data_IF_614285062857
#
_entry.id   IF_614285062857
#
_cell.length_a   1.000
_cell.length_b   1.000
_cell.length_c   1.000
_cell.angle_alpha   90.00
_cell.angle_beta   90.00
_cell.angle_gamma   90.00
#
_symmetry.space_group_name_H-M   'P 1'
#
loop_
_entity.id
_entity.type
_entity.pdbx_description
1 polymer ?
#
# COMPACT_ATOMS: atom_id res chain seq x y z
N UNK A 1 -8.68 5.87 12.58
CA UNK A 1 -9.57 6.40 13.19
C UNK A 1 -9.99 7.84 12.74
N UNK A 2 -10.86 7.76 11.59
CA UNK A 2 -11.41 8.86 10.71
C UNK A 2 -12.15 9.52 11.84
N UNK A 3 -11.96 10.26 12.76
CA UNK A 3 -13.39 10.64 13.53
C UNK A 3 -14.12 11.72 12.74
N UNK A 4 -15.01 11.37 12.34
CA UNK A 4 -16.37 12.62 12.25
C UNK A 4 -16.56 12.72 13.45
N UNK A 5 -15.94 13.55 14.77
CA UNK A 5 -16.30 14.23 15.43
C UNK A 5 -17.57 15.63 15.39
N UNK A 6 -18.98 15.20 15.70
CA UNK A 6 -20.06 16.04 15.98
C UNK A 6 -20.24 17.52 15.40
N UNK A 7 -21.62 17.54 14.83
CA UNK A 7 -21.55 19.04 14.30
C UNK A 7 -21.67 20.05 14.93
N UNK A 8 -20.85 20.55 15.38
CA UNK A 8 -20.27 21.38 16.15
C UNK A 8 -20.59 22.95 15.35
N UNK A 9 -21.68 23.58 15.62
CA UNK A 9 -21.97 24.63 14.98
C UNK A 9 -22.15 25.06 13.48
N UNK A 10 -22.90 23.80 12.91
CA UNK A 10 -22.39 23.81 11.43
C UNK A 10 -21.20 23.53 10.75
N UNK A 11 -19.38 22.80 11.58
CA UNK A 11 -18.71 22.91 10.91
C UNK A 11 -18.65 21.07 11.06
N UNK A 12 -17.79 20.55 10.17
CA UNK A 12 -17.59 19.05 9.96
C UNK A 12 -16.05 18.99 10.77
N UNK A 13 -15.44 17.95 11.06
CA UNK A 13 -13.98 17.71 11.66
C UNK A 13 -13.78 16.49 10.77
N UNK A 14 -12.21 16.96 10.38
CA UNK A 14 -11.55 15.99 9.59
C UNK A 14 -10.48 15.56 10.25
N UNK A 15 -9.97 14.32 9.98
CA UNK A 15 -8.14 14.38 10.91
C UNK A 15 -7.59 13.43 9.69
N UNK A 16 -6.56 13.67 8.94
CA UNK A 16 -5.98 13.06 8.31
C UNK A 16 -4.27 13.06 8.40
N UNK A 17 -3.63 12.77 8.18
CA UNK A 17 -1.94 12.60 8.12
C UNK A 17 -1.17 13.43 9.39
N UNK A 18 -2.24 13.13 10.52
CA UNK A 18 -2.33 13.41 11.97
C UNK A 18 -2.52 14.94 12.07
N UNK A 19 -2.72 15.69 10.90
CA UNK A 19 -3.83 17.07 10.53
C UNK A 19 -5.36 16.92 11.33
N UNK A 20 -5.63 17.57 12.11
CA UNK A 20 -7.14 17.73 12.45
C UNK A 20 -7.53 19.16 11.96
N UNK A 21 -8.68 19.45 11.27
CA UNK A 21 -9.24 20.52 10.31
C UNK A 21 -10.60 20.65 10.69
N UNK A 22 -11.38 21.69 11.06
CA UNK A 22 -12.93 22.58 11.14
C UNK A 22 -13.30 22.61 9.22
N UNK A 23 -13.89 22.01 8.77
CA UNK A 23 -14.68 22.96 7.77
C UNK A 23 -15.84 23.10 7.85
N UNK A 24 -16.72 24.49 7.57
CA UNK A 24 -18.02 24.89 6.98
C UNK A 24 -18.60 24.49 6.30
N UNK A 25 -20.19 23.94 6.33
CA UNK A 25 -20.96 23.54 5.14
C UNK A 25 -21.53 24.77 4.45
N UNK A 26 -21.40 24.84 3.35
CA UNK A 26 -21.57 23.75 2.40
C UNK A 26 -19.29 23.67 2.42
N UNK A 27 -18.98 22.60 2.37
CA UNK A 27 -17.62 22.18 2.23
C UNK A 27 -16.28 22.96 1.01
N UNK A 28 -15.73 23.80 1.27
CA UNK A 28 -14.28 23.77 0.20
C UNK A 28 -13.54 22.82 0.10
N UNK A 29 -14.34 21.83 -0.44
CA UNK A 29 -13.37 20.28 -0.90
C UNK A 29 -11.65 21.28 -1.62
N UNK A 30 -11.61 22.10 -1.99
CA UNK A 30 -10.42 22.40 -2.73
C UNK A 30 -9.34 23.42 -2.03
N UNK A 31 -10.18 23.46 -0.32
CA UNK A 31 -9.51 24.76 -0.10
C UNK A 31 -7.81 24.76 -0.32
N UNK A 32 -7.14 25.81 -0.59
CA UNK A 32 -5.90 26.08 -0.94
C UNK A 32 -5.03 26.27 -0.21
N UNK A 33 -5.35 26.12 1.97
CA UNK A 33 -4.59 26.50 2.86
C UNK A 33 -4.16 24.83 3.22
N UNK A 34 -5.03 23.92 2.85
CA UNK A 34 -4.56 22.59 3.12
C UNK A 34 -3.75 21.80 2.04
N UNK A 35 -2.74 20.87 2.84
CA UNK A 35 -1.81 20.44 1.57
C UNK A 35 -2.16 19.48 0.56
N UNK A 36 -2.26 19.43 -0.53
CA UNK A 36 -2.81 18.47 -1.97
C UNK A 36 -2.87 17.08 -1.44
N UNK A 37 -2.37 16.34 -0.31
CA UNK A 37 -2.22 15.42 -0.23
C UNK A 37 -3.74 15.28 1.06
N UNK A 38 -3.99 15.78 1.64
CA UNK A 38 -4.42 16.57 2.70
C UNK A 38 -6.05 16.26 2.49
N UNK A 39 -6.08 17.25 1.08
CA UNK A 39 -7.33 17.42 0.64
C UNK A 39 -7.83 15.90 -0.78
N UNK A 40 -6.77 15.55 -0.99
CA UNK A 40 -7.16 14.07 -2.04
C UNK A 40 -7.57 12.94 -0.64
N UNK A 41 -7.05 12.73 0.86
CA UNK A 41 -7.75 12.14 1.75
C UNK A 41 -9.22 12.62 1.83
N UNK A 42 -9.51 13.81 2.25
CA UNK A 42 -10.82 14.59 2.14
C UNK A 42 -11.79 13.93 1.21
N UNK A 43 -11.20 13.74 -0.40
CA UNK A 43 -11.92 13.40 -1.42
C UNK A 43 -11.91 11.83 -1.63
N UNK A 44 -11.22 10.90 -1.16
CA UNK A 44 -11.28 9.41 -1.28
C UNK A 44 -12.35 8.71 -0.39
N UNK A 45 -13.04 9.47 0.36
CA UNK A 45 -14.16 9.12 0.87
C UNK A 45 -13.93 7.77 1.69
N UNK A 46 -12.49 7.54 2.09
CA UNK A 46 -12.22 6.26 3.00
C UNK A 46 -12.89 6.61 4.38
N UNK A 47 -12.97 7.30 5.30
CA UNK A 47 -13.53 8.23 6.02
C UNK A 47 -14.89 7.97 6.33
N UNK A 48 -15.67 7.77 5.12
CA UNK A 48 -16.99 7.27 5.14
C UNK A 48 -17.32 5.82 5.56
N UNK A 49 -15.82 5.06 5.20
CA UNK A 49 -16.04 3.17 5.97
C UNK A 49 -16.64 3.36 6.91
N UNK A 50 -15.77 4.36 8.27
CA UNK A 50 -15.94 4.22 9.48
C UNK A 50 -17.63 4.44 9.84
N UNK A 51 -18.57 5.11 9.33
CA UNK A 51 -20.04 4.88 8.81
C UNK A 51 -20.68 3.55 9.04
N UNK A 52 -19.94 2.90 7.88
CA UNK A 52 -20.65 1.54 7.93
C UNK A 52 -20.07 0.28 8.99
N UNK A 53 -18.98 0.74 9.85
CA UNK A 53 -18.55 -0.08 11.06
C UNK A 53 -19.49 0.35 11.95
N UNK A 54 -19.96 1.44 12.52
CA UNK A 54 -20.44 1.51 13.03
C UNK A 54 -22.19 1.26 13.17
N UNK A 55 -22.30 1.03 11.60
CA UNK A 55 -23.86 0.78 11.53
C UNK A 55 -24.00 -0.89 11.96
N UNK A 56 -22.85 -1.77 11.81
CA UNK A 56 -23.09 -2.99 12.32
C UNK A 56 -23.15 -3.22 13.73
N UNK A 57 -22.80 -1.80 14.60
CA UNK A 57 -22.59 -1.73 16.24
C UNK A 57 -23.52 -1.10 16.70
N UNK A 58 -24.48 -0.30 16.27
CA UNK A 58 -25.18 0.91 16.88
C UNK A 58 -26.60 1.15 16.49
N UNK A 59 -27.38 1.50 17.34
CA UNK A 59 -28.93 2.13 16.97
C UNK A 59 -28.88 3.97 16.43
N UNK A 60 -28.08 4.17 16.49
CA UNK A 60 -27.65 6.05 15.95
C UNK A 60 -27.70 5.66 14.62
N UNK A 61 -27.54 4.85 13.61
CA UNK A 61 -27.56 4.93 12.53
C UNK A 61 -28.26 5.75 11.57
N UNK A 62 -29.55 6.18 12.07
CA UNK A 62 -30.27 7.38 11.10
C UNK A 62 -29.74 8.58 11.04
N UNK A 63 -29.11 8.80 12.01
CA UNK A 63 -28.43 10.33 12.57
C UNK A 63 -27.18 10.61 11.88
N UNK A 64 -26.36 9.73 11.78
CA UNK A 64 -25.20 9.47 10.54
C UNK A 64 -25.20 9.29 9.51
N UNK A 65 -26.25 8.41 8.51
CA UNK A 65 -26.42 8.31 7.57
C UNK A 65 -26.92 9.26 6.72
N UNK A 66 -27.60 10.13 7.14
CA UNK A 66 -28.41 11.47 6.89
C UNK A 66 -27.21 12.66 6.77
N UNK A 67 -26.30 12.58 7.62
CA UNK A 67 -24.64 13.34 7.79
C UNK A 67 -24.01 12.82 6.52
N UNK A 68 -23.89 11.49 6.09
CA UNK A 68 -23.38 11.40 4.95
C UNK A 68 -23.90 11.77 3.95
N UNK A 69 -25.02 11.46 3.49
CA UNK A 69 -26.09 11.77 2.56
C UNK A 69 -25.45 13.43 1.90
N UNK A 70 -25.70 14.04 3.63
CA UNK A 70 -25.56 15.44 2.86
C UNK A 70 -23.66 16.12 2.68
N UNK A 71 -23.25 15.00 2.80
CA UNK A 71 -21.64 15.39 2.16
C UNK A 71 -21.41 14.65 0.92
N UNK A 72 -22.22 13.52 0.43
CA UNK A 72 -22.19 13.41 -0.67
C UNK A 72 -22.66 14.44 -1.59
N UNK A 73 -23.79 14.48 -1.18
CA UNK A 73 -24.67 15.72 -2.19
C UNK A 73 -23.45 17.19 -2.24
N UNK A 74 -23.22 17.29 -0.80
CA UNK A 74 -22.42 18.54 -0.62
C UNK A 74 -21.11 18.05 -2.31
N UNK A 75 -20.48 17.28 -2.29
CA UNK A 75 -19.76 17.04 -3.26
C UNK A 75 -20.40 16.91 -4.37
N UNK A 76 -21.15 16.30 -4.85
CA UNK A 76 -21.74 16.21 -6.26
C UNK A 76 -21.74 17.41 -6.50
N UNK A 77 -22.90 18.43 -5.55
CA UNK A 77 -22.89 19.82 -6.16
C UNK A 77 -21.67 20.78 -6.12
N UNK A 78 -20.78 20.54 -5.47
CA UNK A 78 -19.41 21.67 -5.60
C UNK A 78 -18.45 21.23 -6.19
N UNK A 79 -18.26 20.01 -6.88
CA UNK A 79 -17.04 19.29 -7.33
C UNK A 79 -17.37 19.27 -8.71
N UNK A 80 -16.93 20.70 -9.68
CA UNK A 80 -17.53 20.06 -11.22
C UNK A 80 -16.17 19.14 -12.01
N UNK A 81 -17.07 18.22 -12.70
CA UNK A 81 -16.68 17.85 -13.98
C UNK A 81 -15.24 18.03 -14.06
N UNK A 82 -14.03 17.29 -13.83
CA UNK A 82 -12.33 17.63 -14.20
C UNK A 82 -11.69 18.70 -13.54
N UNK A 83 -12.57 19.54 -12.45
CA UNK A 83 -11.85 20.30 -12.16
C UNK A 83 -11.51 20.04 -10.35
N UNK A 84 -10.20 20.25 -10.00
CA UNK A 84 -9.60 20.48 -8.46
C UNK A 84 -9.09 18.72 -8.82
N UNK A 85 -8.50 18.68 -7.10
CA UNK A 85 -8.57 17.92 -6.50
C UNK A 85 -9.44 16.44 -7.39
N UNK A 86 -10.50 16.80 -6.51
CA UNK A 86 -11.74 15.21 -6.95
C UNK A 86 -11.73 15.15 -8.02
N UNK A 87 -11.11 15.10 -8.96
CA UNK A 87 -11.17 14.78 -10.19
C UNK A 87 -9.70 13.92 -10.68
N UNK A 88 -8.75 13.73 -10.08
CA UNK A 88 -7.65 13.28 -10.11
C UNK A 88 -7.82 12.01 -9.99
N UNK A 89 -7.02 11.20 -10.75
CA UNK A 89 -7.60 9.64 -11.25
C UNK A 89 -7.18 8.60 -9.75
N UNK A 90 -6.48 8.91 -9.09
CA UNK A 90 -6.23 8.41 -8.12
C UNK A 90 -7.20 8.60 -6.94
N UNK A 91 -7.36 9.98 -6.53
CA UNK A 91 -8.91 10.27 -5.85
C UNK A 91 -10.10 9.62 -6.50
N UNK A 92 -10.14 9.67 -7.54
CA UNK A 92 -11.49 8.95 -8.12
C UNK A 92 -11.60 7.58 -8.10
N UNK A 93 -10.63 6.91 -7.91
CA UNK A 93 -10.64 5.52 -7.91
C UNK A 93 -10.82 4.93 -6.45
N UNK A 94 -10.08 5.99 -5.61
CA UNK A 94 -11.05 4.96 -4.02
C UNK A 94 -11.73 5.93 -3.73
N UNK A 95 -12.70 6.64 -4.20
CA UNK A 95 -14.05 7.06 -4.08
C UNK A 95 -14.82 6.28 -4.99
N UNK A 96 -14.96 5.95 -6.20
CA UNK A 96 -15.58 5.07 -6.80
C UNK A 96 -16.25 3.74 -5.78
N UNK A 97 -15.19 3.23 -5.43
CA UNK A 97 -14.99 2.27 -4.53
C UNK A 97 -15.81 2.00 -3.11
N UNK A 98 -15.42 3.30 -2.53
CA UNK A 98 -16.07 3.79 -1.14
C UNK A 98 -17.41 4.15 -1.48
N UNK A 99 -17.60 5.14 -2.87
CA UNK A 99 -19.18 4.99 -2.90
C UNK A 99 -20.44 4.04 -3.16
N UNK A 100 -19.58 2.87 -4.19
CA UNK A 100 -20.09 1.27 -4.29
C UNK A 100 -20.18 0.86 -2.98
N UNK A 101 -19.45 0.70 -1.86
CA UNK A 101 -19.10 -0.12 -1.23
C UNK A 101 -20.75 0.46 -0.21
N UNK A 102 -20.98 1.91 -0.15
CA UNK A 102 -21.72 2.68 0.88
C UNK A 102 -23.48 2.28 -0.17
N UNK A 103 -23.59 2.35 -1.31
CA UNK A 103 -24.44 2.14 -2.06
C UNK A 103 -25.28 0.89 -1.55
N UNK A 104 -24.19 -0.40 -1.89
CA UNK A 104 -24.59 -1.49 -1.52
C UNK A 104 -25.05 -1.99 -0.21
N UNK A 105 -24.60 -1.53 0.93
CA UNK A 105 -24.10 -1.66 2.07
C UNK A 105 -25.73 -0.95 3.08
N UNK A 106 -26.36 -0.28 1.75
CA UNK A 106 -27.41 1.09 2.59
C UNK A 106 -28.38 1.64 1.90
N UNK A 107 -29.42 0.61 1.63
CA UNK A 107 -30.22 0.61 1.06
C UNK A 107 -31.01 2.44 0.75
N UNK A 108 -30.84 3.17 1.62
CA UNK A 108 -30.95 4.69 1.46
C UNK A 108 -30.29 5.53 0.95
N UNK A 109 -28.88 5.02 0.57
CA UNK A 109 -28.27 5.56 -1.18
C UNK A 109 -28.83 5.09 -2.20
N UNK A 110 -29.55 4.22 -2.20
CA UNK A 110 -30.58 3.64 -3.39
C UNK A 110 -30.85 4.49 -4.35
N UNK A 111 -30.01 5.62 -4.99
CA UNK A 111 -30.35 6.99 -5.31
C UNK A 111 -29.85 7.01 -6.60
N UNK A 112 -30.52 7.38 -7.65
CA UNK A 112 -29.79 7.64 -9.22
C UNK A 112 -29.08 8.37 -9.18
N UNK A 113 -29.08 9.70 -8.48
CA UNK A 113 -28.19 10.96 -8.46
C UNK A 113 -26.60 10.27 -8.54
N UNK A 114 -26.47 9.22 -7.24
CA UNK A 114 -25.38 8.50 -6.70
C UNK A 114 -25.11 7.82 -7.94
N UNK A 115 -25.70 7.06 -8.12
CA UNK A 115 -25.53 6.28 -9.50
C UNK A 115 -25.00 6.25 -10.48
N UNK A 116 -25.86 7.85 -11.20
CA UNK A 116 -25.19 8.53 -12.16
C UNK A 116 -23.83 9.55 -12.13
N UNK A 117 -23.17 9.85 -10.88
CA UNK A 117 -22.40 10.33 -10.26
C UNK A 117 -21.40 9.16 -10.06
N UNK A 118 -21.21 7.74 -9.58
CA UNK A 118 -20.55 6.96 -10.03
C UNK A 118 -20.14 6.46 -11.23
N UNK A 119 -21.00 6.16 -12.25
CA UNK A 119 -20.90 6.01 -13.73
C UNK A 119 -19.96 6.75 -14.44
N UNK A 120 -20.12 8.50 -14.11
CA UNK A 120 -19.69 9.68 -14.59
C UNK A 120 -17.70 9.59 -14.31
N UNK A 121 -17.98 9.53 -13.06
CA UNK A 121 -16.71 9.33 -12.48
C UNK A 121 -16.27 7.98 -12.83
N UNK A 122 -16.60 6.82 -13.39
CA UNK A 122 -15.94 5.80 -13.81
C UNK A 122 -15.34 6.19 -15.38
N UNK A 123 -16.14 6.58 -15.94
CA UNK A 123 -15.85 7.28 -17.56
C UNK A 123 -14.91 7.83 -17.81
N UNK A 124 -14.73 8.97 -16.95
CA UNK A 124 -13.92 10.11 -16.13
C UNK A 124 -12.71 9.70 -16.06
N UNK A 125 -12.37 8.29 -15.29
CA UNK A 125 -11.51 7.90 -14.67
C UNK A 125 -10.92 7.09 -16.11
N UNK A 126 -11.39 5.95 -17.08
CA UNK A 126 -11.65 5.24 -18.40
C UNK A 126 -10.83 6.09 -18.85
N UNK A 127 -11.16 7.83 -19.38
CA UNK A 127 -10.36 8.54 -20.00
C UNK A 127 -9.05 9.11 -19.67
N UNK A 128 -8.87 9.28 -18.39
CA UNK A 128 -7.74 9.41 -17.78
C UNK A 128 -7.13 9.08 -16.91
N UNK A 129 -6.56 7.65 -17.24
CA UNK A 129 -5.83 6.88 -16.71
C UNK A 129 -4.59 7.17 -16.28
N UNK A 130 -4.18 6.70 -15.34
CA UNK A 130 -2.64 7.22 -15.03
C UNK A 130 -1.27 5.82 -15.29
N UNK A 131 -1.51 5.41 -16.53
CA UNK A 131 -0.68 4.52 -17.13
C UNK A 131 0.62 4.73 -17.20
N UNK A 132 0.71 6.04 -17.26
CA UNK A 132 2.21 6.31 -18.12
C UNK A 132 2.83 6.78 -16.27
N UNK A 133 2.21 6.63 -14.72
CA UNK A 133 3.12 6.51 -13.88
C UNK A 133 3.34 4.84 -13.10
N UNK A 134 2.62 3.77 -13.70
CA UNK A 134 2.68 2.70 -12.95
C UNK A 134 2.48 2.36 -11.65
N UNK A 135 2.65 1.14 -10.86
CA UNK A 135 2.70 1.49 -9.95
C UNK A 135 1.22 1.06 -8.64
N UNK A 136 1.59 1.67 -7.78
CA UNK A 136 -0.28 1.14 -7.15
C UNK A 136 -1.14 2.37 -7.62
N UNK A 137 -0.81 3.23 -8.14
CA UNK A 137 -1.84 4.55 -8.86
C UNK A 137 -2.69 3.36 -9.68
N UNK A 138 -1.68 3.26 -10.61
CA UNK A 138 -1.92 2.22 -11.75
C UNK A 138 -3.19 1.33 -11.79
N UNK A 139 -2.64 0.57 -10.47
CA UNK A 139 -3.32 -0.92 -10.35
C UNK A 139 -4.45 -0.33 -9.21
N UNK A 140 -4.59 0.93 -8.42
CA UNK A 140 -6.17 1.09 -8.13
C UNK A 140 -6.65 1.97 -9.05
N UNK A 141 -6.49 2.26 -10.14
CA UNK A 141 -7.40 2.95 -11.34
C UNK A 141 -8.15 1.67 -12.29
N UNK A 142 -7.30 0.59 -12.63
CA UNK A 142 -7.43 -1.03 -12.70
C UNK A 142 -8.43 -1.55 -11.67
N UNK A 143 -8.48 -1.40 -10.56
CA UNK A 143 -9.08 -2.03 -10.06
C UNK A 143 -10.66 -1.67 -9.62
N UNK A 144 -10.60 0.11 -9.27
CA UNK A 144 -11.83 0.70 -9.28
C UNK A 144 -12.55 0.87 -10.73
N UNK A 145 -12.02 1.05 -12.11
CA UNK A 145 -12.84 0.21 -13.31
C UNK A 145 -13.11 -0.50 -13.38
N UNK A 146 -12.53 -1.82 -13.08
CA UNK A 146 -13.26 -3.64 -12.86
C UNK A 146 -14.18 -3.63 -11.75
N UNK A 147 -14.01 -2.61 -10.66
CA UNK A 147 -15.28 -2.92 -9.40
C UNK A 147 -16.65 -2.10 -9.89
N UNK A 148 -16.00 -0.67 -10.32
CA UNK A 148 -17.18 -0.03 -10.68
C UNK A 148 -17.68 -0.05 -12.41
N UNK A 149 -17.22 -0.91 -13.47
CA UNK A 149 -17.70 -1.38 -14.19
C UNK A 149 -18.85 -2.75 -14.13
N UNK A 150 -18.40 -3.40 -13.14
CA UNK A 150 -19.53 -4.76 -12.65
C UNK A 150 -20.89 -3.86 -12.17
N UNK A 151 -20.73 -3.37 -11.54
CA UNK A 151 -21.88 -2.59 -11.11
C UNK A 151 -23.65 -1.38 -12.26
N UNK A 152 -23.07 -1.93 -14.04
CA UNK A 152 -23.38 -1.45 -14.60
C UNK A 152 -23.42 -2.22 -15.93
N UNK A 153 -24.84 -2.30 -16.87
CA UNK A 153 -24.82 -3.13 -17.86
C UNK A 153 -24.71 -2.02 -18.94
N UNK A 154 -24.30 -2.84 -20.23
CA UNK A 154 -24.30 -2.27 -21.38
C UNK A 154 -23.38 -1.97 -22.22
N UNK A 155 -22.96 -1.66 -23.19
CA UNK A 155 -21.58 -2.16 -23.81
C UNK A 155 -20.30 -1.27 -23.87
N UNK A 156 -20.89 -0.11 -22.66
CA UNK A 156 -19.91 0.52 -22.58
C UNK A 156 -19.15 -0.36 -21.56
N UNK A 157 -20.33 -0.73 -20.56
CA UNK A 157 -19.64 -0.90 -19.22
C UNK A 157 -18.55 -2.20 -19.51
N UNK A 158 -19.29 -3.19 -20.49
CA UNK A 158 -18.52 -4.18 -20.82
C UNK A 158 -17.50 -3.98 -21.14
N UNK A 159 -17.35 -3.30 -22.29
CA UNK A 159 -16.22 -2.44 -22.71
C UNK A 159 -15.03 -2.02 -21.80
N UNK A 160 -15.30 -1.81 -20.68
CA UNK A 160 -14.73 -0.95 -19.45
C UNK A 160 -14.03 -2.15 -19.04
N UNK A 161 -15.05 -2.93 -18.15
CA UNK A 161 -14.52 -4.38 -17.97
C UNK A 161 -13.79 -5.16 -18.20
N UNK A 162 -13.90 -5.54 -19.22
CA UNK A 162 -13.14 -6.06 -20.19
C UNK A 162 -11.44 -6.21 -20.19
N UNK A 163 -11.52 -4.21 -20.61
CA UNK A 163 -9.71 -3.80 -20.56
C UNK A 163 -9.50 -3.94 -19.12
N UNK A 164 -10.11 -3.00 -18.30
CA UNK A 164 -9.62 -3.25 -16.63
C UNK A 164 -8.99 -4.97 -16.08
N UNK A 165 -9.67 -5.86 -16.62
CA UNK A 165 -9.92 -7.28 -16.40
C UNK A 165 -8.60 -7.97 -16.82
N UNK A 166 -8.13 -7.14 -18.32
CA UNK A 166 -7.00 -7.80 -19.03
C UNK A 166 -5.86 -7.08 -18.51
N UNK A 167 -5.94 -5.80 -18.64
CA UNK A 167 -4.65 -4.84 -18.02
C UNK A 167 -4.57 -5.45 -16.45
N UNK A 168 -5.31 -5.21 -15.72
CA UNK A 168 -5.19 -5.78 -14.20
C UNK A 168 -4.41 -6.92 -14.25
N UNK A 169 -4.99 -8.09 -14.65
CA UNK A 169 -3.93 -9.06 -15.09
C UNK A 169 -2.32 -9.40 -15.73
N UNK A 170 -2.04 -8.49 -16.89
CA UNK A 170 -0.95 -8.10 -17.04
C UNK A 170 -0.14 -7.31 -16.29
N UNK A 171 -0.52 -6.33 -15.36
CA UNK A 171 0.00 -5.34 -14.07
C UNK A 171 0.26 -6.38 -13.28
N UNK A 172 -0.93 -6.94 -12.71
CA UNK A 172 -0.25 -7.36 -11.58
C UNK A 172 1.04 -9.22 -12.22
N UNK A 173 1.38 -9.46 -13.04
CA UNK A 173 2.33 -9.77 -13.43
C UNK A 173 3.87 -9.36 -13.96
N UNK A 174 3.55 -7.94 -13.39
CA UNK A 174 4.43 -7.43 -13.51
C UNK A 174 5.19 -6.44 -12.52
N UNK A 175 4.08 -6.14 -11.52
CA UNK A 175 4.56 -5.63 -9.96
C UNK A 175 4.68 -6.49 -8.66
N UNK A 176 3.34 -7.70 -8.87
CA UNK A 176 4.07 -8.81 -8.20
C UNK A 176 5.27 -9.52 -8.60
N UNK A 177 6.52 -9.53 -7.66
CA UNK A 177 7.62 -9.85 -7.97
C UNK A 177 7.69 -11.53 -7.54
N UNK A 178 8.26 -12.08 -8.14
CA UNK A 178 9.12 -13.62 -8.09
C UNK A 178 8.66 -14.17 -6.96
N UNK A 179 8.91 -13.75 -5.68
CA UNK A 179 9.40 -14.10 -4.39
C UNK A 179 7.92 -13.30 -3.74
N UNK A 180 6.72 -12.79 -4.41
CA UNK A 180 6.20 -12.13 -3.91
C UNK A 180 5.90 -11.14 -3.28
N UNK A 181 6.65 -10.32 -3.36
CA UNK A 181 6.82 -9.05 -2.71
C UNK A 181 6.39 -7.94 -4.05
N UNK A 182 5.38 -6.81 -3.54
CA UNK A 182 5.16 -5.56 -4.75
C UNK A 182 6.69 -5.14 -5.32
N UNK A 183 6.34 -4.64 -6.25
CA UNK A 183 8.02 -3.74 -6.83
C UNK A 183 8.29 -2.40 -6.80
N UNK A 184 7.35 -2.09 -5.73
CA UNK A 184 7.57 -0.82 -4.97
C UNK A 184 8.41 -1.09 -3.77
N UNK A 185 9.03 -2.22 -2.94
CA UNK A 185 9.48 -2.75 -1.78
C UNK A 185 9.28 -2.07 -0.68
N UNK A 186 7.88 -1.63 -0.68
CA UNK A 186 7.18 -1.07 0.84
C UNK A 186 6.53 -2.17 1.61
N UNK A 187 6.62 -2.27 2.61
CA UNK A 187 5.85 -3.17 3.34
C UNK A 187 3.97 -2.79 3.43
N UNK A 188 4.01 -1.28 3.72
CA UNK A 188 2.57 -1.18 3.61
C UNK A 188 2.01 -0.99 2.69
N UNK A 189 2.72 -0.22 1.22
CA UNK A 189 2.07 -0.21 0.17
C UNK A 189 1.53 -1.78 -0.83
N UNK A 190 2.25 -2.81 0.00
CA UNK A 190 2.43 -4.66 -0.41
C UNK A 190 1.09 -4.51 0.14
N UNK A 191 0.83 -4.27 1.62
CA UNK A 191 -0.68 -4.88 2.31
C UNK A 191 -1.97 -3.98 1.74
N UNK A 192 -1.27 -2.52 1.69
CA UNK A 192 -2.35 -2.13 0.90
C UNK A 192 -3.16 -2.34 -0.55
N UNK A 193 -1.92 -2.85 -1.12
CA UNK A 193 -2.52 -3.59 -2.54
C UNK A 193 -3.59 -5.05 -2.27
N UNK A 194 -2.49 -5.88 -1.13
CA UNK A 194 -3.22 -7.32 -0.65
C UNK A 194 -4.76 -7.06 -0.71
N UNK A 195 -4.62 -5.66 0.50
CA UNK A 195 -6.45 -5.85 0.71
C UNK A 195 -7.16 -5.35 -0.65
N UNK A 196 -6.67 -4.78 -1.37
CA UNK A 196 -7.48 -4.71 -2.69
C UNK A 196 -7.52 -5.41 -3.15
N UNK A 197 -6.49 -5.94 -3.66
CA UNK A 197 -7.14 -7.42 -4.54
C UNK A 197 -8.04 -8.68 -3.36
N UNK A 198 -7.93 -8.68 -2.51
CA UNK A 198 -8.94 -9.52 -1.50
C UNK A 198 -10.38 -8.82 -1.73
N UNK A 199 -10.40 -7.55 -1.38
CA UNK A 199 -11.87 -6.94 -1.95
C UNK A 199 -12.38 -6.93 -2.91
N UNK A 200 -11.63 -6.77 -4.35
CA UNK A 200 -11.57 -6.80 -5.51
C UNK A 200 -12.45 -8.82 -6.27
N UNK A 201 -11.62 -9.59 -5.28
CA UNK A 201 -12.08 -10.98 -5.38
C UNK A 201 -13.06 -11.29 -4.96
N UNK A 202 -13.54 -10.53 -3.65
CA UNK A 202 -15.15 -10.67 -3.36
C UNK A 202 -15.70 -10.08 -4.10
N UNK A 203 -15.59 -9.26 -4.70
CA UNK A 203 -16.57 -8.27 -5.41
C UNK A 203 -16.97 -9.06 -6.76
N UNK A 204 -15.95 -9.29 -7.42
CA UNK A 204 -15.96 -10.37 -8.40
C UNK A 204 -16.92 -11.82 -7.97
N UNK A 205 -16.55 -12.57 -6.99
CA UNK A 205 -17.11 -13.77 -6.70
C UNK A 205 -18.97 -13.64 -5.99
N UNK A 206 -19.32 -12.62 -5.86
CA UNK A 206 -19.91 -11.84 -5.53
C UNK A 206 -21.11 -12.09 -6.40
N UNK A 207 -20.74 -11.28 -7.54
CA UNK A 207 -21.01 -10.82 -8.97
C UNK A 207 -21.52 -12.06 -10.02
N UNK A 208 -20.27 -12.89 -10.04
CA UNK A 208 -19.68 -13.13 -10.98
C UNK A 208 -19.81 -14.90 -10.92
N UNK A 209 -19.95 -15.24 -9.86
CA UNK A 209 -19.73 -16.61 -9.39
C UNK A 209 -18.42 -17.05 -9.28
N UNK A 210 -17.87 -16.22 -9.76
CA UNK A 210 -16.28 -16.94 -10.92
C UNK A 210 -14.77 -16.38 -9.91
N UNK A 211 -14.16 -16.91 -9.73
CA UNK A 211 -12.91 -16.51 -9.23
C UNK A 211 -11.74 -16.36 -9.96
N UNK A 212 -11.13 -15.45 -10.56
CA UNK A 212 -9.79 -15.49 -11.97
C UNK A 212 -8.75 -16.41 -10.89
N UNK A 213 -8.25 -17.27 -11.73
CA UNK A 213 -6.93 -18.29 -11.29
C UNK A 213 -5.46 -17.44 -10.72
N UNK A 214 -5.52 -16.00 -12.00
CA UNK A 214 -4.73 -15.33 -11.52
C UNK A 214 -4.65 -14.51 -10.68
N UNK A 215 -5.57 -14.03 -10.32
CA UNK A 215 -6.26 -12.67 -9.11
C UNK A 215 -5.69 -14.11 -7.78
N UNK A 216 -5.87 -14.88 -7.78
CA UNK A 216 -5.62 -15.71 -6.49
C UNK A 216 -4.47 -16.25 -6.76
N UNK A 217 -3.92 -16.52 -7.72
CA UNK A 217 -2.45 -16.65 -7.55
C UNK A 217 -1.52 -15.71 -6.78
N UNK A 218 -1.89 -14.38 -7.22
CA UNK A 218 -1.31 -12.62 -6.50
C UNK A 218 -1.82 -12.89 -5.73
N UNK A 219 -3.11 -13.43 -5.06
CA UNK A 219 -3.13 -13.13 -3.80
C UNK A 219 -2.33 -14.57 -2.47
N UNK A 220 -2.39 -15.22 -3.39
CA UNK A 220 -1.38 -16.08 -2.49
C UNK A 220 0.22 -15.67 -2.50
N UNK A 221 0.94 -15.21 -3.40
CA UNK A 221 2.00 -14.81 -3.41
C UNK A 221 2.52 -13.48 -2.82
N UNK A 222 0.99 -12.64 -2.34
CA UNK A 222 1.38 -11.96 -1.97
C UNK A 222 1.56 -11.80 -0.16
N UNK A 223 0.27 -12.84 0.00
CA UNK A 223 0.28 -13.22 1.00
C UNK A 223 1.43 -14.05 2.30
N UNK A 224 2.16 -14.93 1.19
CA UNK A 224 3.14 -15.59 2.07
C UNK A 224 4.48 -14.69 1.45
N UNK A 225 4.52 -13.56 0.78
CA UNK A 225 5.66 -12.67 1.01
C UNK A 225 4.94 -11.86 2.54
N UNK A 226 3.90 -11.51 2.61
CA UNK A 226 3.47 -10.70 4.12
C UNK A 226 4.07 -11.65 5.50
N UNK A 227 3.90 -12.93 5.38
CA UNK A 227 3.87 -14.05 6.37
C UNK A 227 5.48 -13.91 6.57
N UNK A 228 6.40 -13.74 5.67
CA UNK A 228 7.50 -14.15 5.30
C UNK A 228 8.56 -13.01 5.99
N UNK A 229 7.71 -11.31 5.81
CA UNK A 229 8.41 -10.46 6.44
C UNK A 229 7.56 -9.92 8.06
N UNK A 230 6.60 -10.33 8.48
CA UNK A 230 6.08 -10.64 9.66
C UNK A 230 7.29 -10.47 10.84
N UNK A 231 7.22 -9.39 11.94
CA UNK A 231 8.07 -9.74 12.77
C UNK A 231 7.20 -10.37 14.14
N UNK A 232 8.13 -10.74 15.49
CA UNK A 232 7.54 -11.42 16.32
C UNK A 232 6.27 -10.52 17.06
N UNK A 233 6.59 -9.23 17.20
CA UNK A 233 6.20 -8.06 17.82
C UNK A 233 4.43 -8.34 16.94
N UNK A 234 4.11 -8.89 15.85
CA UNK A 234 3.02 -8.42 14.76
C UNK A 234 3.26 -6.92 14.05
N UNK A 235 4.12 -6.48 14.01
CA UNK A 235 5.05 -5.37 13.03
C UNK A 235 5.84 -5.80 11.71
N UNK A 236 6.08 -5.26 10.83
CA UNK A 236 6.49 -5.19 9.86
C UNK A 236 8.04 -4.45 9.22
N UNK A 237 8.85 -4.54 8.80
CA UNK A 237 9.86 -3.35 8.61
C UNK A 237 9.73 -2.31 8.35
N UNK A 238 10.59 -1.26 8.59
CA UNK A 238 10.03 0.20 8.10
C UNK A 238 10.97 0.68 6.69
N UNK A 239 11.12 -0.63 6.14
CA UNK A 239 12.17 -0.08 5.08
C UNK A 239 11.22 0.81 3.89
N UNK A 240 11.77 1.80 2.99
CA UNK A 240 11.36 2.19 2.22
C UNK A 240 10.44 3.61 2.96
N UNK A 241 8.91 4.03 2.07
CA UNK A 241 7.92 4.65 2.94
C UNK A 241 7.13 3.41 3.39
N UNK A 242 7.11 3.04 4.19
CA UNK A 242 6.41 2.37 4.96
C UNK A 242 6.11 2.83 6.48
N UNK A 243 4.99 3.67 6.79
CA UNK A 243 4.18 4.10 7.87
C UNK A 243 3.70 2.88 8.68
N UNK A 244 3.82 3.42 9.95
CA UNK A 244 3.13 2.34 10.70
C UNK A 244 1.67 2.49 11.16
N UNK A 245 1.09 3.35 10.41
CA UNK A 245 0.20 3.47 10.24
C UNK A 245 -0.84 2.41 9.05
N UNK A 246 -0.63 1.72 8.68
CA UNK A 246 -1.24 0.99 7.62
C UNK A 246 -1.64 -0.33 8.11
N UNK A 247 -2.85 -0.92 8.02
CA UNK A 247 -3.50 -2.19 8.40
C UNK A 247 -2.60 -2.90 8.89
N UNK A 248 -2.73 -3.77 10.55
CA UNK A 248 -1.79 -4.82 10.79
C UNK A 248 -1.64 -5.89 10.20
N UNK A 249 -0.20 -6.23 9.78
CA UNK A 249 -0.05 -7.13 9.02
C UNK A 249 -0.80 -8.62 9.19
N UNK A 250 -1.02 -8.80 10.62
CA UNK A 250 -1.72 -10.01 11.46
C UNK A 250 -3.25 -10.10 10.80
N UNK A 251 -3.83 -8.77 10.52
CA UNK A 251 -5.30 -8.68 10.03
C UNK A 251 -5.46 -9.26 8.59
N UNK A 252 -4.79 -8.37 7.48
CA UNK A 252 -4.56 -8.54 6.50
C UNK A 252 -4.23 -10.19 5.95
N UNK A 253 -3.24 -10.31 6.60
CA UNK A 253 -3.23 -12.26 6.41
C UNK A 253 -4.28 -12.95 7.18
N UNK A 254 -4.84 -12.57 7.94
CA UNK A 254 -6.22 -13.43 8.45
C UNK A 254 -7.47 -13.24 7.82
N UNK A 255 -7.52 -12.24 6.91
CA UNK A 255 -8.56 -11.55 6.21
C UNK A 255 -8.13 -12.51 4.28
N UNK A 256 -6.98 -12.16 3.82
CA UNK A 256 -6.55 -13.15 2.89
C UNK A 256 -6.45 -14.19 3.13
N UNK A 257 -6.44 -15.48 4.13
CA UNK A 257 -6.60 -16.70 4.51
C UNK A 257 -7.83 -17.25 4.18
N UNK A 258 -8.75 -16.06 4.75
CA UNK A 258 -10.13 -16.11 5.27
C UNK A 258 -11.15 -16.57 3.58
N UNK A 259 -10.55 -15.48 2.98
CA UNK A 259 -10.48 -15.45 1.52
C UNK A 259 -10.40 -16.96 0.76
N UNK A 260 -9.31 -16.84 0.86
CA UNK A 260 -8.54 -18.10 -0.21
C UNK A 260 -9.34 -19.57 0.71
N UNK A 261 -10.05 -19.39 1.71
CA UNK A 261 -9.94 -20.97 2.60
C UNK A 261 -11.53 -21.02 2.18
N UNK A 262 -12.47 -20.18 1.72
CA UNK A 262 -13.78 -19.94 1.16
C UNK A 262 -14.03 -21.39 -0.21
N UNK A 263 -12.46 -21.02 -0.84
CA UNK A 263 -12.12 -22.46 -1.68
C UNK A 263 -11.83 -23.67 -1.67
N UNK A 264 -11.59 -23.88 -0.50
CA UNK A 264 -11.94 -25.18 0.24
C UNK A 264 -12.53 -25.90 0.31
N UNK A 265 -13.51 -24.96 0.88
CA UNK A 265 -15.19 -25.66 1.22
C UNK A 265 -15.90 -26.19 0.11
N UNK A 266 -15.82 -25.37 -1.05
CA UNK A 266 -16.73 -25.47 -2.40
C UNK A 266 -16.75 -26.63 -3.60
N UNK A 267 -15.39 -26.71 -3.55
CA UNK A 267 -14.45 -28.00 -4.44
C UNK A 267 -13.93 -29.41 -3.69
N UNK A 268 -14.84 -30.36 -3.52
CA UNK A 268 -14.17 -31.12 -2.78
C UNK A 268 -13.61 -32.71 -4.06
N UNK A 269 -13.06 -32.00 -5.50
CA UNK A 269 -13.22 -32.84 -6.61
C UNK A 269 -12.16 -32.35 -7.63
N UNK A 270 -11.80 -31.38 -7.45
CA UNK A 270 -10.52 -30.72 -8.09
C UNK A 270 -8.78 -31.03 -7.48
N UNK A 271 -8.06 -31.51 -8.04
CA UNK A 271 -6.42 -31.35 -7.72
C UNK A 271 -6.01 -30.40 -8.90
N UNK A 272 -5.92 -29.30 -8.33
CA UNK A 272 -5.74 -28.44 -8.93
C UNK A 272 -3.72 -28.10 -8.42
N UNK A 273 -3.36 -27.47 -9.60
CA UNK A 273 -1.71 -26.98 -9.04
C UNK A 273 -1.89 -25.94 -7.68
N UNK A 274 -3.25 -25.39 -7.81
CA UNK A 274 -3.42 -24.32 -6.25
C UNK A 274 -3.15 -25.49 -5.36
N UNK A 275 -4.73 -26.16 -5.60
CA UNK A 275 -4.70 -26.90 -4.03
C UNK A 275 -3.08 -27.53 -3.18
N UNK A 276 -2.24 -27.80 -4.39
CA UNK A 276 -0.40 -27.82 -4.10
C UNK A 276 -0.36 -27.05 -3.74
N UNK A 277 0.09 -25.86 -3.87
CA UNK A 277 0.16 -24.82 -3.20
C UNK A 277 -0.31 -24.78 -2.05
N UNK A 278 -1.40 -24.68 -2.00
CA UNK A 278 -2.45 -24.36 -0.64
C UNK A 278 -2.05 -26.05 0.46
N UNK A 279 -1.88 -27.07 0.08
CA UNK A 279 -1.67 -28.08 1.32
C UNK A 279 -0.36 -27.79 1.42
N UNK A 280 0.55 -27.31 1.11
CA UNK A 280 2.34 -26.50 0.98
C UNK A 280 2.18 -25.64 2.32
N UNK A 281 1.38 -24.44 2.22
CA UNK A 281 1.12 -23.30 3.35
C UNK A 281 0.08 -23.98 4.59
N UNK A 282 -0.14 -24.90 4.82
CA UNK A 282 -0.90 -25.19 6.12
C UNK A 282 -2.23 -24.39 6.58
N UNK A 283 -3.22 -24.88 7.56
CA UNK A 283 -4.45 -24.61 7.92
C UNK A 283 -3.88 -23.64 9.21
N UNK A 284 -4.87 -22.94 9.35
CA UNK A 284 -5.10 -21.59 10.26
C UNK A 284 -4.30 -21.42 12.03
N UNK A 285 -3.35 -22.61 12.08
CA UNK A 285 -3.40 -23.13 13.60
C UNK A 285 -1.76 -22.74 13.37
N UNK A 286 -0.78 -22.08 12.60
CA UNK A 286 0.56 -22.17 12.79
C UNK A 286 1.26 -21.06 12.64
N UNK A 287 0.91 -19.49 12.90
CA UNK A 287 2.11 -18.56 13.02
C UNK A 287 3.34 -18.93 13.80
N UNK A 288 3.04 -20.13 14.67
CA UNK A 288 4.84 -20.65 15.76
C UNK A 288 5.16 -21.38 14.52
N UNK A 289 4.74 -21.94 13.51
CA UNK A 289 5.55 -23.15 13.05
C UNK A 289 6.48 -22.99 12.33
N UNK A 290 8.08 -23.14 12.41
CA UNK A 290 8.76 -23.00 11.28
C UNK A 290 9.25 -21.97 10.53
N UNK A 291 9.21 -21.16 11.03
CA UNK A 291 9.90 -19.27 10.19
C UNK A 291 11.45 -20.08 10.33
N UNK A 292 12.16 -20.21 8.84
CA UNK A 292 12.89 -20.88 8.65
C UNK A 292 13.80 -19.71 9.51
N UNK A 293 15.08 -20.43 9.64
CA UNK A 293 16.19 -19.31 10.32
C UNK A 293 16.87 -18.68 9.59
N UNK A 294 16.53 -18.80 8.08
CA UNK A 294 16.96 -17.57 7.08
C UNK A 294 15.96 -17.85 6.07
N UNK A 295 14.87 -16.89 5.85
CA UNK A 295 14.23 -15.75 5.04
C UNK A 295 14.97 -15.23 3.70
N UNK A 296 14.91 -15.82 2.55
CA UNK A 296 15.29 -14.84 1.53
C UNK A 296 14.66 -14.60 0.72
N UNK A 297 14.24 -13.00 0.16
CA UNK A 297 13.19 -11.87 -0.95
C UNK A 297 13.95 -11.65 -1.70
N UNK A 298 15.02 -12.55 -2.90
CA UNK A 298 15.51 -12.00 -3.06
C UNK A 298 15.23 -11.01 -4.70
N UNK A 299 14.19 -11.26 -4.94
CA UNK A 299 13.35 -10.52 -5.73
C UNK A 299 13.28 -9.13 -5.33
N UNK A 300 12.44 -9.17 -4.04
CA UNK A 300 12.47 -7.71 -3.25
C UNK A 300 13.56 -7.41 -2.81
N UNK A 301 14.35 -8.21 -2.60
CA UNK A 301 15.67 -7.42 -2.42
C UNK A 301 15.97 -7.72 -0.63
N UNK A 302 15.22 -8.71 0.19
CA UNK A 302 15.06 -8.42 1.61
C UNK A 302 15.85 -9.93 2.11
N UNK A 303 16.62 -9.76 3.15
CA UNK A 303 16.92 -10.85 3.75
C UNK A 303 16.07 -11.13 5.59
N UNK A 304 15.56 -12.04 5.45
CA UNK A 304 15.42 -11.98 7.38
C UNK A 304 15.99 -13.41 7.90
N UNK A 305 16.51 -13.51 8.99
CA UNK A 305 17.61 -14.13 9.86
C UNK A 305 16.67 -14.36 11.24
N UNK A 306 15.93 -15.26 11.66
CA UNK A 306 15.59 -15.57 12.76
C UNK A 306 16.44 -16.30 13.55
N UNK A 307 16.44 -16.06 15.20
CA UNK A 307 17.36 -17.16 15.72
C UNK A 307 16.35 -17.63 16.98
N UNK A 308 16.26 -18.77 17.43
CA UNK A 308 15.47 -19.36 18.92
C UNK A 308 15.57 -18.55 20.15
N UNK A 309 16.65 -17.94 20.21
CA UNK A 309 16.95 -17.02 21.45
C UNK A 309 16.16 -15.77 21.27
N UNK A 310 15.65 -15.58 20.39
CA UNK A 310 14.44 -14.44 20.08
C UNK A 310 15.03 -13.46 19.35
N UNK A 311 16.66 -13.31 18.31
CA UNK A 311 16.73 -12.42 17.69
C UNK A 311 15.98 -12.21 16.50
N UNK A 312 16.02 -11.28 15.83
CA UNK A 312 15.71 -11.26 13.88
C UNK A 312 16.45 -10.23 13.83
N UNK A 313 17.19 -10.25 12.70
CA UNK A 313 17.61 -9.37 11.68
C UNK A 313 17.38 -9.22 10.32
N UNK A 314 16.99 -8.29 10.02
CA UNK A 314 16.69 -7.98 8.23
C UNK A 314 17.66 -7.23 7.69
N UNK A 315 18.05 -7.59 6.49
CA UNK A 315 18.89 -6.77 5.76
C UNK A 315 18.26 -6.43 4.59
N UNK A 316 18.32 -5.35 3.99
CA UNK A 316 18.05 -4.80 3.07
C UNK A 316 19.06 -5.09 1.75
N UNK A 317 18.95 -5.80 0.96
CA UNK A 317 20.38 -5.92 0.17
C UNK A 317 19.91 -5.60 -1.46
N UNK A 318 18.75 -5.07 -1.98
CA UNK A 318 17.92 -5.56 -2.86
C UNK A 318 17.93 -3.43 -3.59
N UNK A 319 17.86 -3.97 -4.56
CA UNK A 319 17.32 -2.44 -5.01
C UNK A 319 16.53 -1.43 -4.30
N UNK A 320 16.56 -0.16 -4.07
CA UNK A 320 15.59 0.49 -3.44
C UNK A 320 14.26 0.51 -4.26
N UNK A 321 13.92 0.92 -5.73
CA UNK A 321 12.72 1.06 -6.13
C UNK A 321 12.89 0.76 -7.48
N UNK A 322 11.60 0.82 -8.00
CA UNK A 322 11.65 -0.20 -9.56
C UNK A 322 12.01 1.17 -10.49
N UNK A 323 13.28 1.23 -11.56
CA UNK A 323 14.11 2.16 -12.19
C UNK A 323 12.91 3.05 -12.88
N UNK A 324 12.09 2.93 -13.25
CA UNK A 324 10.83 3.94 -13.56
C UNK A 324 10.04 4.84 -12.51
N UNK A 325 10.06 4.25 -11.09
CA UNK A 325 9.23 4.23 -10.15
C UNK A 325 10.06 4.81 -8.54
N UNK A 326 10.91 6.14 -8.89
CA UNK A 326 11.36 6.29 -7.89
C UNK A 326 10.59 6.78 -6.10
N UNK A 327 9.24 6.68 -6.18
CA UNK A 327 8.36 7.53 -5.87
C UNK A 327 8.24 7.30 -4.47
N UNK A 328 8.75 5.73 -3.82
CA UNK A 328 8.54 5.51 -2.42
C UNK A 328 10.38 5.35 -1.69
N UNK A 329 11.12 5.75 -2.75
CA UNK A 329 12.63 5.38 -2.53
C UNK A 329 13.23 5.99 -1.36
N UNK A 330 13.69 5.47 -0.31
CA UNK A 330 15.20 6.30 0.24
C UNK A 330 16.54 5.72 0.37
N UNK A 331 17.05 6.41 1.02
CA UNK A 331 18.23 6.34 1.10
C UNK A 331 19.15 5.02 1.77
N UNK A 332 18.22 3.90 2.19
CA UNK A 332 18.37 3.21 2.71
C UNK A 332 19.33 1.70 2.07
N UNK A 333 19.72 2.17 1.23
CA UNK A 333 20.64 0.91 0.61
C UNK A 333 21.68 -0.13 1.75
N UNK A 334 21.54 -1.58 1.98
CA UNK A 334 22.40 -2.09 2.83
C UNK A 334 21.74 -2.25 4.05
N UNK A 335 20.36 -1.20 4.52
CA UNK A 335 19.90 -1.06 5.73
C UNK A 335 19.95 -2.25 6.71
N UNK A 336 19.86 -2.46 7.90
CA UNK A 336 19.40 -2.88 9.04
C UNK A 336 19.10 -3.40 9.86
N UNK A 337 17.95 -3.83 9.86
CA UNK A 337 17.07 -3.79 11.31
C UNK A 337 17.44 -5.01 12.61
N UNK A 338 17.57 -4.89 13.50
CA UNK A 338 17.91 -5.73 14.82
C UNK A 338 17.03 -5.90 15.39
N UNK A 339 16.02 -7.28 16.30
CA UNK A 339 15.35 -7.36 17.22
C UNK A 339 15.77 -8.40 18.01
N UNK A 340 14.63 -8.02 19.24
CA UNK A 340 15.22 -8.97 19.81
C UNK A 340 13.68 -9.54 21.15
N UNK A 341 13.34 -10.13 20.86
CA UNK A 341 11.96 -10.60 21.29
C UNK A 341 10.85 -9.60 20.89
N UNK A 342 10.74 -9.02 19.77
CA UNK A 342 10.02 -7.92 18.93
C UNK A 342 10.39 -6.66 19.83
N UNK A 343 10.99 -6.39 20.49
CA UNK A 343 11.67 -5.07 21.04
C UNK A 343 12.84 -5.03 19.95
N UNK A 344 12.58 -3.46 19.50
CA UNK A 344 13.59 -2.75 18.58
C UNK A 344 15.05 -2.46 19.47
N UNK A 345 15.99 -3.22 18.56
CA UNK A 345 17.34 -2.67 18.83
C UNK A 345 18.15 -1.86 18.00
N UNK A 346 18.37 -2.21 17.02
CA UNK A 346 18.43 -1.08 15.74
C UNK A 346 17.03 -0.82 14.67
N UNK A 347 16.63 -0.15 14.45
CA UNK A 347 15.69 0.23 13.80
C UNK A 347 15.37 1.63 12.57
N UNK A 348 14.75 1.05 11.64
CA UNK A 348 14.46 2.24 10.56
C UNK A 348 13.60 3.37 11.09
N UNK A 349 13.26 4.71 10.95
CA UNK A 349 12.66 5.74 10.40
C UNK A 349 11.39 5.34 10.00
N UNK A 350 11.32 4.14 8.98
CA UNK A 350 10.17 4.33 7.80
C UNK A 350 9.33 5.77 7.63
N UNK A 351 8.34 6.09 7.41
CA UNK A 351 7.71 7.19 6.66
C UNK A 351 6.70 7.99 7.71
N UNK A 352 6.48 9.20 8.32
CA UNK A 352 5.81 9.65 9.37
C UNK A 352 4.63 10.48 8.34
N UNK A 353 5.10 11.32 7.81
CA UNK A 353 4.44 12.24 6.77
C UNK A 353 4.86 12.08 4.92
N UNK A 354 4.00 12.86 4.23
CA UNK A 354 4.35 13.28 2.94
C UNK A 354 4.60 14.43 2.40
N UNK A 355 4.66 15.24 3.50
CA UNK A 355 4.53 16.89 2.97
C UNK A 355 5.77 17.10 2.72
N UNK A 356 6.44 18.56 1.67
CA UNK A 356 7.10 18.73 1.83
C UNK A 356 8.04 19.79 3.07
N UNK A 357 8.60 19.16 3.93
CA UNK A 357 9.33 19.47 4.97
C UNK A 357 10.43 18.82 5.17
N UNK A 358 11.51 19.18 6.50
CA UNK A 358 12.41 18.58 6.49
C UNK A 358 12.84 17.68 7.85
N UNK A 359 11.44 17.09 8.27
CA UNK A 359 11.08 15.59 8.83
C UNK A 359 11.34 14.25 7.43
N UNK A 360 10.10 14.55 6.40
CA UNK A 360 10.23 13.93 5.14
C UNK A 360 11.85 13.72 4.36
N UNK A 361 12.91 14.93 4.40
CA UNK A 361 13.79 14.78 3.54
C UNK A 361 14.51 14.14 4.38
N UNK A 362 14.69 14.15 5.96
CA UNK A 362 15.75 13.30 7.23
C UNK A 362 15.15 12.03 6.92
N UNK A 363 13.98 11.61 6.45
CA UNK A 363 13.50 10.01 6.81
C UNK A 363 13.41 9.80 5.51
N UNK A 364 13.84 10.15 4.37
CA UNK A 364 14.56 9.62 3.29
C UNK A 364 16.40 9.69 2.94
N UNK A 365 16.82 10.48 3.78
CA UNK A 365 18.13 10.35 3.75
C UNK A 365 18.81 9.12 4.14
N UNK A 366 20.65 9.56 4.03
CA UNK A 366 21.33 8.24 4.44
C UNK A 366 21.16 8.35 6.30
N UNK A 367 20.76 9.57 6.94
CA UNK A 367 21.06 9.85 7.93
C UNK A 367 20.03 9.21 9.25
N UNK A 368 18.78 9.16 8.47
CA UNK A 368 17.84 8.12 9.16
C UNK A 368 18.06 7.06 9.14
N UNK A 369 18.88 5.70 8.23
CA UNK A 369 19.17 4.63 8.14
C UNK A 369 19.91 4.41 8.75
N UNK A 370 20.13 2.92 8.86
CA UNK A 370 21.63 2.33 8.99
C UNK A 370 22.30 1.64 8.19
N UNK A 371 22.98 2.55 7.37
CA UNK A 371 23.63 2.40 6.54
C UNK A 371 25.28 2.71 6.97
N UNK A 372 26.00 1.80 5.45
CA UNK A 372 27.30 2.57 5.72
C UNK A 372 27.04 4.32 4.07
N UNK A 373 27.72 5.20 4.85
CA UNK A 373 28.06 6.27 4.50
C UNK A 373 29.09 6.86 3.93
N UNK A 374 29.50 7.41 3.05
CA UNK A 374 31.11 7.68 2.81
C UNK A 374 30.79 9.32 2.93
N UNK A 375 31.69 10.09 3.67
CA UNK A 375 32.22 11.08 3.81
C UNK A 375 33.80 11.88 3.25
N UNK A 376 32.87 12.95 2.28
CA UNK A 376 34.18 13.50 1.84
C UNK A 376 34.86 14.38 3.18
N UNK A 377 36.05 14.32 3.37
CA UNK A 377 36.71 14.99 4.91
C UNK A 377 36.54 16.29 3.85
N UNK A 378 36.90 18.12 4.74
CA UNK A 378 36.95 19.14 4.71
C UNK A 378 38.06 19.40 4.22
N UNK A 379 38.95 20.18 3.19
CA UNK A 379 39.79 20.95 2.97
C UNK A 379 40.29 21.81 3.65
N UNK A 380 39.60 22.48 4.25
CA UNK A 380 39.45 23.58 5.93
C UNK A 380 38.77 23.39 6.62
N UNK A 381 39.21 23.85 8.01
CA UNK A 381 38.23 23.63 9.35
C UNK A 381 36.83 23.97 9.15
N UNK A 382 36.74 25.36 8.08
CA UNK A 382 35.81 26.19 7.82
C UNK A 382 34.81 25.51 7.40
N UNK A 383 34.94 24.59 6.91
CA UNK A 383 34.06 24.12 5.59
C UNK A 383 33.21 22.60 6.19
N UNK A 384 31.91 22.11 6.01
CA UNK A 384 31.50 20.72 7.20
C UNK A 384 31.61 20.18 5.96
N UNK A 385 31.91 18.47 6.78
CA UNK A 385 31.97 17.15 6.01
C UNK A 385 30.78 17.19 4.82
N UNK A 386 30.81 16.52 3.63
CA UNK A 386 29.99 16.53 2.49
C UNK A 386 29.77 15.06 3.50
N UNK A 387 28.36 14.80 3.51
CA UNK A 387 28.28 13.04 3.27
C UNK A 387 27.81 13.23 1.58
N UNK A 388 28.31 12.13 1.39
CA UNK A 388 27.53 11.73 0.08
C UNK A 388 26.05 10.45 0.18
N UNK A 389 25.27 10.72 -0.60
CA UNK A 389 24.17 10.00 -0.68
C UNK A 389 24.11 8.73 -1.61
N UNK A 390 24.08 7.53 -1.39
CA UNK A 390 23.99 6.48 -2.29
C UNK A 390 22.64 6.60 -3.72
N UNK A 391 21.76 7.22 -2.50
CA UNK A 391 20.73 7.50 -3.57
C UNK A 391 20.26 9.04 -3.61
N UNK A 392 20.01 10.03 -4.31
CA UNK A 392 19.86 11.51 -4.07
C UNK A 392 18.96 11.52 -3.93
N UNK A 393 17.89 12.04 -3.48
CA UNK A 393 16.42 11.87 -3.02
C UNK A 393 15.93 13.67 -2.85
N UNK A 394 14.75 13.77 -3.58
CA UNK A 394 14.72 14.95 -3.57
C UNK A 394 12.77 15.55 -3.55
N UNK A 395 12.18 16.47 -3.19
CA UNK A 395 10.79 16.70 -2.75
C UNK A 395 9.95 15.26 -2.18
N UNK A 396 8.76 15.17 -2.61
CA UNK A 396 8.01 14.15 -1.76
C UNK A 396 8.27 12.96 -2.14
N UNK A 397 8.57 12.47 -3.94
CA UNK A 397 8.58 11.27 -4.49
C UNK A 397 9.79 11.20 -5.53
N UNK A 398 10.68 12.13 -5.62
CA UNK A 398 11.78 12.39 -6.37
C UNK A 398 12.99 11.38 -5.99
N UNK A 399 13.57 10.96 -6.37
CA UNK A 399 14.95 10.55 -6.67
C UNK A 399 15.74 10.78 -7.72
N UNK A 400 17.02 11.47 -7.91
CA UNK A 400 17.47 10.92 -8.92
C UNK A 400 18.94 9.61 -9.17
N UNK A 401 19.40 9.84 -8.32
CA UNK A 401 20.75 8.94 -8.42
C UNK A 401 20.54 7.44 -8.01
N UNK A 402 20.39 6.55 -8.64
CA UNK A 402 20.19 5.02 -8.22
C UNK A 402 21.61 4.64 -8.68
N UNK A 403 22.19 4.01 -6.96
CA UNK A 403 22.98 3.09 -6.96
C UNK A 403 22.44 1.43 -7.33
N UNK A 404 23.39 0.61 -7.98
CA UNK A 404 23.10 -0.67 -8.29
C UNK A 404 23.34 -1.35 -7.40
N UNK A 405 22.92 -2.42 -7.00
CA UNK A 405 23.23 -3.43 -6.29
C UNK A 405 24.19 -4.31 -7.35
N UNK A 406 25.46 -4.62 -6.71
CA UNK A 406 26.45 -5.29 -7.33
C UNK A 406 26.65 -6.78 -6.99
N UNK A 407 26.01 -7.04 -5.78
CA UNK A 407 26.00 -8.62 -5.33
C UNK A 407 25.56 -9.02 -4.29
N UNK A 408 24.63 -9.54 -4.19
CA UNK A 408 23.02 -9.83 -3.34
C UNK A 408 23.19 -11.69 -3.12
N UNK A 409 23.93 -11.92 -1.85
CA UNK A 409 24.31 -13.57 -1.78
C UNK A 409 23.88 -13.40 -0.16
N UNK A 410 23.57 -14.73 -0.03
CA UNK A 410 23.36 -15.09 1.61
C UNK A 410 23.22 -16.65 1.79
N UNK A 411 23.27 -17.13 2.87
CA UNK A 411 23.14 -18.84 3.20
C UNK A 411 23.55 -19.04 4.52
N UNK A 412 23.34 -20.30 4.74
CA UNK A 412 24.10 -20.70 6.28
C UNK A 412 25.02 -21.73 6.34
N UNK A 413 25.94 -21.75 7.16
CA UNK A 413 27.16 -22.09 6.72
C UNK A 413 26.66 -23.95 7.68
N UNK A 414 27.73 -24.98 7.01
CA UNK A 414 27.16 -26.39 7.91
C UNK A 414 27.21 -26.16 9.46
N UNK A 415 28.18 -25.32 9.94
CA UNK A 415 28.06 -24.85 11.89
C UNK A 415 26.90 -24.09 11.98
N UNK A 416 25.86 -24.11 10.67
CA UNK A 416 24.26 -23.43 11.47
C UNK A 416 24.55 -21.40 11.76
N UNK A 417 25.74 -21.16 11.18
CA UNK A 417 26.05 -19.80 11.11
C UNK A 417 25.62 -19.13 9.80
N UNK A 418 24.63 -18.14 9.64
CA UNK A 418 23.72 -17.43 8.68
C UNK A 418 25.13 -16.23 8.51
N UNK A 419 25.44 -16.30 6.92
CA UNK A 419 25.79 -14.78 6.71
C UNK A 419 25.22 -14.36 5.49
N UNK A 420 25.24 -12.93 4.85
CA UNK A 420 24.47 -12.00 4.30
C UNK A 420 25.41 -11.27 4.00
N UNK A 421 25.20 -10.91 2.39
CA UNK A 421 26.34 -9.87 1.81
C UNK A 421 25.37 -9.50 0.98
N UNK A 422 25.72 -7.63 0.93
CA UNK A 422 25.27 -6.81 -0.56
C UNK A 422 26.29 -6.09 -0.30
N UNK A 423 26.57 -5.81 -1.78
CA UNK A 423 26.89 -4.63 -2.14
C UNK A 423 26.45 -4.06 -3.18
N UNK A 424 26.88 -2.13 -3.65
CA UNK A 424 26.65 -1.21 -4.19
C UNK A 424 27.42 -0.55 -4.67
N UNK A 425 27.50 0.00 -5.99
CA UNK A 425 27.89 1.18 -6.98
C UNK A 425 28.29 2.22 -6.62
N UNK A 426 27.12 2.63 -5.82
CA UNK A 426 27.14 4.39 -5.21
C UNK A 426 28.66 5.47 -5.24
N UNK A 427 29.41 4.63 -4.48
CA UNK A 427 30.28 5.33 -4.34
C UNK A 427 31.73 5.17 -5.11
N UNK A 428 31.64 4.52 -6.23
CA UNK A 428 32.29 3.91 -7.33
C UNK A 428 32.97 5.42 -7.86
N UNK A 429 32.19 6.20 -8.15
CA UNK A 429 32.78 7.85 -8.39
C UNK A 429 33.40 8.07 -7.90
N UNK A 430 33.95 7.82 -6.50
CA UNK A 430 34.89 8.38 -5.35
C UNK A 430 36.30 7.73 -5.31
N UNK A 431 35.99 6.22 -6.04
CA UNK A 431 37.07 5.79 -6.29
C UNK A 431 37.10 4.17 -4.57
N UNK A 432 36.08 4.38 -4.62
CA UNK A 432 35.01 3.58 -3.08
C UNK A 432 34.35 2.24 -3.71
N UNK A 433 35.16 1.30 -3.69
CA UNK A 433 33.83 0.18 -3.81
C UNK A 433 33.22 -0.45 -2.45
N UNK A 434 32.14 -0.27 -2.04
CA UNK A 434 31.48 -1.21 -1.50
C UNK A 434 30.58 -2.13 -1.56
#
# INVERSE_FOLDING_TARGET
NYLLNKKIKNKFVFKFLNQKEYLTFPIDWNNPNFTQLWRFNLHYFDWARDFLDYRINNLAWSKDSRLLKILIDDWIENNQLGKGDGWHSYTISLRIRNWILIIRSCPEFDNQKYIDSIWLQICWLYSHKEDYLGGNHWLENLISLLIGSLQFEGEKAERIFQYSFKELEKELKVQILKDGGHQERSASYHLLILERLIELGLIIENITGSRPAWLIEAIIKMTNWAISIRLKNGNYPLFNDSPQISSPIDEVVIYSRSYLNRFKLQKKGIKSKLTEMYSKYGTTKDYSQSQNKLTSLFDTGWSIVRYDNGFELLFKFGDTCPKHLPAHAHSDLLSIDIFKNGKPIILETGTSNYGLNTTREYERSSAAHNVFQLALLPISKKQKINWIEPIETWGNFRAARKAKIIKKINGIRPNGIVWLQGSHDAYERFGARY
#
